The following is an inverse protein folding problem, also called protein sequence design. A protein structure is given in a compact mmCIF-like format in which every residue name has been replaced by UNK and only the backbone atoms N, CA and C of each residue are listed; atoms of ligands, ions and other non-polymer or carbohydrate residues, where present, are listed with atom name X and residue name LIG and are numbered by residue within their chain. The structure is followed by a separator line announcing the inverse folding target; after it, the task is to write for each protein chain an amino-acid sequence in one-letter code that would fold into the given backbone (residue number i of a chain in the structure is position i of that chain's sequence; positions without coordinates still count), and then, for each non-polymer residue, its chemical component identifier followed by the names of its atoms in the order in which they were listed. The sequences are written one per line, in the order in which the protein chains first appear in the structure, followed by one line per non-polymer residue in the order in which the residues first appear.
data_IF_087340046108
#
_entry.id   IF_087340046108
#
_cell.length_a   1.000
_cell.length_b   1.000
_cell.length_c   1.000
_cell.angle_alpha   90.00
_cell.angle_beta   90.00
_cell.angle_gamma   90.00
#
_symmetry.space_group_name_H-M   'P 1'
#
loop_
_entity.id
_entity.type
_entity.pdbx_description
1 polymer ?
#
# COMPACT_ATOMS: atom_id res chain seq x y z
N UNK A 1 -4.99 7.98 11.82
CA UNK A 1 -4.79 6.50 10.79
C UNK A 1 -4.38 6.38 9.53
N UNK A 2 -3.18 6.13 9.07
CA UNK A 2 -2.65 6.74 7.72
C UNK A 2 -2.85 5.70 6.63
N UNK A 3 -3.27 6.55 5.29
CA UNK A 3 -3.77 5.34 4.23
C UNK A 3 -2.87 5.58 3.32
N UNK A 4 -2.59 4.29 2.44
CA UNK A 4 -1.86 4.69 1.32
C UNK A 4 -2.05 3.83 0.38
N UNK A 5 -2.30 4.24 -1.00
CA UNK A 5 -2.45 3.56 -1.96
C UNK A 5 -1.53 2.21 -3.00
N UNK A 6 -1.57 1.28 -3.63
CA UNK A 6 -0.90 0.29 -4.09
C UNK A 6 -1.74 -0.25 -5.12
N UNK A 7 -1.19 -0.54 -6.30
CA UNK A 7 -1.58 -0.77 -7.36
C UNK A 7 -1.48 -2.57 -7.99
N UNK A 8 -2.84 -2.77 -7.91
CA UNK A 8 -2.27 -4.50 -7.96
C UNK A 8 -2.39 -4.55 -9.54
N UNK A 9 -1.80 -5.80 -9.44
CA UNK A 9 -1.54 -6.38 -10.93
C UNK A 9 -2.48 -6.73 -11.79
N UNK A 10 -3.45 -7.72 -10.82
CA UNK A 10 -4.89 -8.17 -12.15
C UNK A 10 -6.08 -7.94 -10.56
N UNK A 11 -7.05 -8.03 -11.06
CA UNK A 11 -8.26 -7.84 -10.46
C UNK A 11 -8.56 -9.55 -9.52
N UNK A 12 -9.23 -8.71 -8.55
CA UNK A 12 -9.61 -10.03 -7.35
C UNK A 12 -8.67 -10.43 -6.38
N UNK A 13 -7.35 -10.13 -6.70
CA UNK A 13 -6.19 -10.41 -5.52
C UNK A 13 -6.40 -10.05 -4.42
N UNK A 14 -7.38 -8.63 -4.11
CA UNK A 14 -7.42 -7.88 -2.67
C UNK A 14 -8.62 -7.58 -2.69
N UNK A 15 -9.80 -7.69 -1.36
CA UNK A 15 -11.18 -7.32 -1.49
C UNK A 15 -11.00 -6.05 -0.15
N UNK A 16 -11.88 -5.06 0.01
CA UNK A 16 -12.28 -4.55 0.61
C UNK A 16 -12.44 -5.00 2.51
N UNK A 17 -11.85 -4.95 3.09
CA UNK A 17 -11.35 -5.68 4.59
C UNK A 17 -10.92 -6.34 5.01
N UNK A 18 -9.78 -6.79 3.89
CA UNK A 18 -8.26 -7.53 3.79
C UNK A 18 -7.83 -7.20 5.02
N UNK A 19 -7.21 -8.32 5.63
CA UNK A 19 -6.16 -7.80 6.34
C UNK A 19 -4.77 -8.14 5.53
N UNK A 20 -3.82 -7.28 5.22
CA UNK A 20 -2.57 -6.84 4.65
C UNK A 20 -1.45 -7.16 5.34
N UNK A 21 -0.40 -7.49 4.97
CA UNK A 21 0.93 -7.64 5.42
C UNK A 21 1.90 -7.07 4.40
N UNK A 22 3.08 -5.95 4.79
CA UNK A 22 3.76 -5.32 3.50
C UNK A 22 5.09 -5.58 4.02
N UNK A 23 5.91 -5.71 2.86
CA UNK A 23 7.04 -5.52 3.07
C UNK A 23 7.77 -4.21 2.50
N UNK A 24 8.95 -3.47 3.24
CA UNK A 24 9.25 -2.25 2.97
C UNK A 24 10.45 -3.02 1.68
N UNK A 25 10.82 -2.23 0.27
CA UNK A 25 12.42 -2.36 -0.01
C UNK A 25 12.45 -0.84 -0.35
N UNK A 26 14.05 -0.83 -0.35
CA UNK A 26 14.75 0.59 -0.34
C UNK A 26 15.24 0.66 -1.54
N UNK A 27 14.97 2.23 -2.32
CA UNK A 27 15.61 2.76 -3.26
C UNK A 27 16.80 3.35 -3.11
N UNK A 28 17.42 4.43 -3.89
CA UNK A 28 18.37 5.04 -3.53
C UNK A 28 18.07 6.96 -2.75
N UNK A 29 16.60 7.17 -3.40
CA UNK A 29 16.35 8.14 -2.12
C UNK A 29 15.24 7.89 -1.84
N UNK A 30 14.03 6.83 -2.10
CA UNK A 30 13.12 6.50 -1.39
C UNK A 30 12.65 5.13 -0.98
N UNK A 31 11.48 4.96 -0.54
CA UNK A 31 10.94 3.45 -0.17
C UNK A 31 9.85 3.10 -0.98
N UNK A 32 9.66 2.21 -1.15
CA UNK A 32 8.27 1.53 -1.31
C UNK A 32 7.77 0.21 -0.61
N UNK A 33 6.82 0.16 -1.16
CA UNK A 33 5.91 -1.14 -0.18
C UNK A 33 5.44 -1.72 -1.12
N UNK A 34 5.36 -2.96 -0.95
CA UNK A 34 4.82 -4.69 -1.37
C UNK A 34 3.82 -5.20 -0.36
N UNK A 35 2.09 -5.14 -0.62
CA UNK A 35 1.78 -6.18 -0.22
C UNK A 35 2.24 -7.62 -0.75
N UNK A 36 1.99 -8.61 0.45
CA UNK A 36 2.70 -9.66 0.65
C UNK A 36 1.20 -10.85 0.21
N UNK A 37 1.55 -11.66 -0.79
CA UNK A 37 3.15 -12.27 -1.25
C UNK A 37 3.05 -11.26 -3.05
N UNK A 38 3.46 -10.32 -3.15
CA UNK A 38 3.34 -9.28 -4.20
C UNK A 38 2.35 -9.32 -4.92
N UNK A 39 1.24 -9.01 -4.19
CA UNK A 39 -0.26 -8.76 -4.67
C UNK A 39 -0.70 -7.15 -5.25
N UNK A 40 0.23 -6.38 -4.58
CA UNK A 40 0.23 -5.04 -5.06
C UNK A 40 1.40 -4.30 -4.39
N UNK A 41 1.67 -3.17 -5.09
CA UNK A 41 2.78 -2.12 -4.88
C UNK A 41 2.79 -0.83 -4.90
N UNK A 42 3.16 -0.31 -3.53
CA UNK A 42 2.99 1.31 -3.32
C UNK A 42 3.62 2.49 -4.80
N UNK A 43 3.56 3.47 -4.57
CA UNK A 43 4.23 4.36 -5.49
C UNK A 43 5.79 4.37 -4.42
N UNK A 44 6.63 5.31 -5.35
CA UNK A 44 7.55 5.94 -4.18
C UNK A 44 7.57 6.55 -3.64
N UNK A 45 8.00 6.51 -2.28
CA UNK A 45 8.05 7.17 -0.77
C UNK A 45 8.88 7.91 -0.40
N UNK A 46 8.78 8.97 0.11
CA UNK A 46 9.94 10.00 0.13
C UNK A 46 10.12 9.26 1.87
N UNK A 47 11.94 9.54 2.29
CA UNK A 47 11.75 9.14 3.12
C UNK A 47 11.55 9.35 4.59
N UNK A 48 11.30 10.91 4.60
CA UNK A 48 10.07 11.61 5.87
C UNK A 48 9.12 11.14 6.00
N UNK A 49 8.88 10.31 4.71
CA UNK A 49 7.29 9.44 4.94
C UNK A 49 7.41 8.41 5.40
N UNK A 50 8.05 7.41 5.24
CA UNK A 50 8.64 6.42 6.28
C UNK A 50 7.21 5.90 6.43
N UNK A 51 6.57 4.86 5.82
CA UNK A 51 5.70 3.69 6.86
C UNK A 51 6.55 3.17 7.85
N UNK A 52 5.86 2.94 9.04
CA UNK A 52 6.38 1.89 10.07
C UNK A 52 6.20 0.97 10.35
N UNK A 53 4.61 0.79 10.38
CA UNK A 53 3.48 -0.43 10.24
C UNK A 53 3.76 -0.72 9.35
N UNK A 54 3.47 -2.61 9.66
CA UNK A 54 3.52 -3.37 8.84
C UNK A 54 2.19 -4.65 8.55
N UNK A 55 1.16 -3.95 9.09
CA UNK A 55 0.22 -4.70 9.23
C UNK A 55 -0.56 -3.76 8.56
N UNK A 56 -1.84 -3.83 7.86
CA UNK A 56 -3.06 -2.56 7.74
C UNK A 56 -4.06 -3.84 7.12
N UNK A 57 -5.12 -2.54 7.02
CA UNK A 57 -6.29 -2.84 6.42
C UNK A 57 -6.78 -2.52 5.05
N UNK A 58 -7.47 -3.34 4.14
CA UNK A 58 -8.12 -3.01 2.49
C UNK A 58 -9.27 -1.89 3.30
N UNK A 59 -9.42 -0.47 2.75
CA UNK A 59 -10.32 0.23 2.94
C UNK A 59 -11.37 0.47 1.65
N UNK A 60 -10.51 0.45 0.64
CA UNK A 60 -10.97 0.89 -0.99
C UNK A 60 -10.10 0.38 -1.60
N UNK A 61 -11.07 -0.73 -2.56
CA UNK A 61 -10.67 -0.26 -3.97
C UNK A 61 -11.51 -0.06 -5.00
N UNK A 62 -10.52 0.17 -6.19
CA UNK A 62 -10.75 1.11 -7.36
C UNK A 62 -10.68 0.57 -8.81
N UNK A 63 -10.93 1.01 -9.38
CA UNK A 63 -11.30 0.39 -11.04
C UNK A 63 -11.03 1.78 -11.72
N UNK A 64 -10.03 1.58 -12.46
CA UNK A 64 -9.67 2.54 -13.73
C UNK A 64 -9.00 2.44 -15.00
N UNK A 65 -8.92 3.18 -15.85
CA UNK A 65 -8.35 2.90 -17.28
C UNK A 65 -6.92 2.89 -17.22
N UNK A 66 -6.17 3.20 -15.66
CA UNK A 66 -5.29 2.97 -15.55
C UNK A 66 -4.61 1.36 -14.80
N UNK A 67 -5.58 0.71 -14.16
CA UNK A 67 -5.35 -0.68 -13.33
C UNK A 67 -6.65 -0.48 -12.42
N UNK A 68 -6.33 -1.55 -11.08
CA UNK A 68 -7.30 -1.89 -10.21
C UNK A 68 -5.74 -1.20 -8.59
N UNK A 69 -6.23 -0.16 -8.14
CA UNK A 69 -5.57 0.25 -7.10
C UNK A 69 -6.59 0.20 -5.51
N UNK A 70 -5.23 -0.47 -4.40
CA UNK A 70 -6.22 -0.96 -3.48
C UNK A 70 -5.93 0.17 -2.35
N UNK A 71 -6.58 0.70 -1.89
CA UNK A 71 -6.21 1.94 -0.46
C UNK A 71 -6.48 0.76 1.06
N UNK A 72 -5.01 1.03 1.49
CA UNK A 72 -5.09 0.37 2.86
C UNK A 72 -4.70 1.29 3.92
N UNK A 73 -5.06 1.25 5.03
CA UNK A 73 -4.91 2.03 6.01
C UNK A 73 -4.36 1.34 7.47
N UNK A 74 -3.38 2.01 7.59
CA UNK A 74 -2.16 1.51 8.74
C UNK A 74 -2.36 2.55 10.20
N UNK A 75 -2.39 1.48 11.04
CA UNK A 75 -2.72 2.21 12.58
C UNK A 75 -1.62 2.75 12.79
N UNK A 76 -1.13 4.23 12.37
CA UNK A 76 -0.14 4.89 12.49
C UNK A 76 -0.55 6.45 12.14
N UNK A 77 0.16 7.62 12.73
CA UNK A 77 -0.49 8.94 12.49
C UNK A 77 -0.55 9.04 10.88
N UNK A 78 -0.84 10.17 10.06
CA UNK A 78 -0.72 10.87 8.85
C UNK A 78 0.45 11.99 9.60
N UNK A 79 1.58 11.19 8.14
CA UNK A 79 2.59 12.50 7.64
C UNK A 79 1.91 13.74 6.76
N UNK A 80 2.50 14.32 7.68
CA UNK A 80 2.88 16.13 7.52
C UNK A 80 3.39 16.53 5.91
#
# INVERSE_FOLDING_TARGET
MRTMEFKMERQGLLKEGDAVTITEGLLPSNYYYTIDPSLAMSGNIPFRERLKSREGKVTQIIENERGFYVTAEFDEPETE
#
